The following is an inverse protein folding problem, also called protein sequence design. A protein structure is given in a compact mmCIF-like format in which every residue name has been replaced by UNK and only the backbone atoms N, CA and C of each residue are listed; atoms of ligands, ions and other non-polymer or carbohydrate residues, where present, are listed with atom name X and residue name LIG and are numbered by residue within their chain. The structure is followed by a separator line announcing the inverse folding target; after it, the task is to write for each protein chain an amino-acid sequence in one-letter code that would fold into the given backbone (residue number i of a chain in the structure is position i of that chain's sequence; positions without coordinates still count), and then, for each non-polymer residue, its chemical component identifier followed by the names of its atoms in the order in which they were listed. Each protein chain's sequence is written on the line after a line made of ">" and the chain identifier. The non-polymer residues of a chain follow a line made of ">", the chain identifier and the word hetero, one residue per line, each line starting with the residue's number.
data_IF_660339421453
#
_entry.id   IF_660339421453
#
_cell.length_a   1.000
_cell.length_b   1.000
_cell.length_c   1.000
_cell.angle_alpha   90.00
_cell.angle_beta   90.00
_cell.angle_gamma   90.00
#
_symmetry.space_group_name_H-M   'P 1'
#
loop_
_entity.id
_entity.type
_entity.pdbx_description
1 polymer ?
#
# COMPACT_ATOMS: atom_id res chain seq x y z
N UNK A 1 12.37 76.85 -17.84
CA UNK A 1 12.52 75.50 -17.52
C UNK A 1 13.80 75.42 -16.95
N UNK A 2 13.62 74.05 -16.18
CA UNK A 2 14.46 73.02 -16.51
C UNK A 2 15.07 73.51 -14.23
N UNK A 3 14.07 72.55 -13.77
CA UNK A 3 14.07 72.08 -12.21
C UNK A 3 14.78 71.16 -12.17
N UNK A 4 16.51 71.40 -11.03
CA UNK A 4 16.60 70.24 -10.37
C UNK A 4 17.69 70.38 -9.35
N UNK A 5 17.69 70.51 -8.17
CA UNK A 5 18.69 71.01 -6.83
C UNK A 5 18.07 69.72 -6.13
N UNK A 6 18.87 68.94 -5.92
CA UNK A 6 19.54 67.90 -5.14
C UNK A 6 18.93 67.75 -3.52
N UNK A 7 18.34 66.57 -3.38
CA UNK A 7 17.94 65.84 -2.19
C UNK A 7 18.54 66.52 -0.47
N UNK A 8 17.89 65.86 0.27
CA UNK A 8 18.29 65.85 1.55
C UNK A 8 17.21 64.63 1.66
N UNK A 9 17.78 63.34 2.22
CA UNK A 9 16.37 62.76 3.58
C UNK A 9 17.90 62.41 4.55
N UNK A 10 17.59 63.04 5.83
CA UNK A 10 18.69 62.84 6.81
C UNK A 10 17.97 62.44 8.11
N UNK A 11 17.76 61.08 8.33
CA UNK A 11 17.90 60.41 9.10
C UNK A 11 18.02 59.02 9.00
N UNK A 12 19.07 58.87 10.36
CA UNK A 12 20.03 57.73 10.10
C UNK A 12 19.31 56.55 10.94
N UNK A 13 18.79 55.71 9.70
CA UNK A 13 18.24 54.62 9.27
C UNK A 13 19.12 53.79 9.89
N UNK A 14 19.99 53.25 11.02
CA UNK A 14 20.94 52.45 11.55
C UNK A 14 20.52 51.67 12.70
N UNK A 15 19.63 50.53 12.57
CA UNK A 15 19.53 50.06 13.46
C UNK A 15 20.82 48.97 14.23
N UNK A 16 20.33 48.27 15.28
CA UNK A 16 21.71 47.54 15.92
C UNK A 16 21.28 46.29 14.88
N UNK A 17 22.89 46.04 14.34
CA UNK A 17 23.30 44.89 13.90
C UNK A 17 23.37 43.78 15.01
N UNK A 18 22.64 43.33 15.72
CA UNK A 18 23.07 42.22 16.89
C UNK A 18 23.57 40.59 15.61
N UNK A 19 24.52 40.67 16.13
CA UNK A 19 25.65 39.34 15.57
C UNK A 19 24.71 38.48 15.23
N UNK A 20 24.52 37.96 14.01
CA UNK A 20 24.09 36.37 13.53
C UNK A 20 24.54 35.45 14.66
N UNK A 21 24.06 35.25 15.39
CA UNK A 21 24.59 33.94 15.86
C UNK A 21 24.96 32.76 14.93
N UNK A 22 25.80 32.55 14.47
CA UNK A 22 26.42 31.46 13.77
C UNK A 22 25.69 30.48 14.51
N UNK A 23 24.88 29.36 14.10
CA UNK A 23 24.50 28.19 14.58
C UNK A 23 25.11 27.16 14.40
N UNK A 24 25.37 26.32 16.02
CA UNK A 24 26.64 25.14 16.53
C UNK A 24 26.46 24.33 15.53
N UNK A 25 25.59 23.92 14.44
CA UNK A 25 25.82 22.56 13.66
C UNK A 25 26.39 23.43 12.07
N UNK A 26 27.66 23.24 11.86
CA UNK A 26 27.74 23.55 10.02
C UNK A 26 26.80 23.13 9.79
N UNK A 27 25.80 23.92 8.50
CA UNK A 27 24.69 23.05 8.27
C UNK A 27 24.61 22.10 7.10
N UNK A 28 25.53 21.98 6.68
CA UNK A 28 26.04 20.81 5.50
C UNK A 28 26.08 19.18 6.57
N UNK A 29 26.12 19.21 7.96
CA UNK A 29 26.39 17.92 8.68
C UNK A 29 24.85 17.30 9.22
N UNK A 30 24.25 18.41 9.67
CA UNK A 30 22.50 18.26 9.58
C UNK A 30 21.65 17.93 8.67
N UNK A 31 22.37 18.36 7.48
CA UNK A 31 21.62 18.42 6.35
C UNK A 31 21.85 16.71 5.95
N UNK A 32 23.35 16.27 5.86
CA UNK A 32 23.50 14.85 5.69
C UNK A 32 22.69 13.55 6.66
N UNK A 33 22.30 14.22 7.57
CA UNK A 33 22.35 13.49 8.70
C UNK A 33 20.78 12.97 8.74
N UNK A 34 20.20 14.62 8.41
CA UNK A 34 18.41 14.38 7.83
C UNK A 34 18.10 13.30 6.36
N UNK A 35 19.27 13.63 5.00
CA UNK A 35 19.41 12.69 4.14
C UNK A 35 19.10 11.47 4.44
N UNK A 36 20.17 10.67 5.49
CA UNK A 36 20.05 9.61 5.75
C UNK A 36 18.97 9.28 6.76
N UNK A 37 18.68 9.97 7.32
CA UNK A 37 17.01 9.65 8.20
C UNK A 37 15.90 9.72 6.33
N UNK A 38 16.13 10.30 5.93
CA UNK A 38 15.23 10.33 4.94
C UNK A 38 15.09 8.93 4.01
N UNK A 39 16.08 8.78 3.51
CA UNK A 39 16.61 7.56 2.77
C UNK A 39 15.97 6.28 3.71
N UNK A 40 16.78 5.86 5.30
CA UNK A 40 16.45 5.09 5.72
C UNK A 40 14.55 5.19 6.08
N UNK A 41 14.24 6.14 6.43
CA UNK A 41 12.57 5.83 6.42
C UNK A 41 12.12 5.76 5.34
N UNK A 42 12.71 6.31 4.12
CA UNK A 42 11.87 5.69 2.72
C UNK A 42 11.75 4.17 2.82
N UNK A 43 13.34 3.41 2.88
CA UNK A 43 13.25 2.12 2.63
C UNK A 43 12.44 1.47 3.87
N UNK A 44 12.48 1.58 4.64
CA UNK A 44 11.35 1.33 6.14
C UNK A 44 9.90 1.42 4.90
N UNK A 45 9.60 2.51 4.58
CA UNK A 45 8.25 2.62 3.91
C UNK A 45 8.06 1.76 2.83
N UNK A 46 9.15 1.47 2.26
CA UNK A 46 9.21 0.60 0.78
C UNK A 46 9.70 -0.70 0.88
N UNK A 47 9.94 -1.43 2.03
CA UNK A 47 9.96 -2.79 2.19
C UNK A 47 8.94 -3.58 1.95
N UNK A 48 7.91 -3.15 2.41
CA UNK A 48 6.55 -4.10 1.69
C UNK A 48 6.17 -4.02 0.31
N UNK A 49 6.61 -3.03 0.09
CA UNK A 49 6.35 -2.55 -1.65
C UNK A 49 7.32 -3.32 -2.52
N UNK A 50 8.10 -4.20 -2.03
CA UNK A 50 8.99 -5.31 -2.71
C UNK A 50 8.53 -6.56 -3.17
N UNK A 51 7.60 -6.62 -2.87
CA UNK A 51 6.61 -7.81 -3.41
C UNK A 51 5.87 -7.28 -4.86
N UNK A 52 4.82 -6.12 -4.94
CA UNK A 52 4.54 -5.46 -5.91
C UNK A 52 5.14 -5.38 -7.21
N UNK A 53 6.90 -4.45 -6.44
CA UNK A 53 7.66 -4.34 -7.62
C UNK A 53 8.67 -5.41 -8.49
N UNK A 54 8.73 -6.48 -7.69
CA UNK A 54 8.87 -8.19 -8.66
C UNK A 54 8.41 -8.35 -9.30
N UNK A 55 6.79 -8.10 -8.36
CA UNK A 55 6.08 -8.43 -9.80
C UNK A 55 5.38 -7.91 -11.00
N UNK A 56 5.35 -6.30 -10.53
CA UNK A 56 5.87 -5.74 -12.18
C UNK A 56 7.01 -6.02 -12.93
N UNK A 57 8.16 -6.29 -12.32
CA UNK A 57 9.34 -6.51 -13.06
C UNK A 57 9.26 -7.92 -13.98
N UNK A 58 8.93 -8.88 -13.07
CA UNK A 58 7.99 -10.02 -13.65
C UNK A 58 7.06 -10.03 -14.85
N UNK A 59 5.87 -8.76 -14.81
CA UNK A 59 5.06 -9.16 -16.09
C UNK A 59 5.85 -8.02 -17.13
N UNK A 60 6.83 -7.06 -16.62
CA UNK A 60 7.44 -6.32 -17.69
C UNK A 60 8.54 -6.85 -18.71
N UNK A 61 9.24 -7.86 -17.85
CA UNK A 61 9.84 -8.30 -18.65
C UNK A 61 9.34 -9.74 -19.40
N UNK A 62 8.12 -10.26 -19.15
CA UNK A 62 6.97 -11.20 -19.89
C UNK A 62 6.75 -10.34 -20.36
N UNK A 63 5.97 -8.94 -20.40
CA UNK A 63 5.20 -8.42 -21.88
C UNK A 63 6.26 -7.57 -22.89
N UNK A 64 7.36 -7.41 -22.67
CA UNK A 64 8.41 -7.00 -23.44
C UNK A 64 7.95 -7.78 -25.08
N UNK A 65 8.83 -8.99 -24.99
CA UNK A 65 8.64 -9.73 -26.20
C UNK A 65 7.28 -9.11 -26.88
N UNK A 66 5.69 -9.26 -26.58
CA UNK A 66 4.36 -8.66 -26.61
C UNK A 66 4.58 -7.21 -27.19
N UNK A 67 4.92 -6.34 -26.32
CA UNK A 67 5.38 -5.06 -26.78
C UNK A 67 6.31 -4.72 -27.95
N UNK A 68 7.61 -5.67 -27.92
CA UNK A 68 8.00 -5.28 -29.56
C UNK A 68 7.54 -5.79 -30.65
N UNK A 69 6.48 -6.59 -31.08
CA UNK A 69 5.65 -7.34 -31.72
C UNK A 69 4.35 -6.10 -32.14
N UNK A 70 4.11 -5.66 -31.31
CA UNK A 70 2.63 -4.49 -31.21
C UNK A 70 3.95 -3.42 -32.01
N UNK A 71 4.78 -2.95 -31.54
CA UNK A 71 5.67 -1.96 -32.27
C UNK A 71 5.73 -1.70 -33.75
N UNK A 72 6.34 -3.26 -33.73
CA UNK A 72 6.77 -3.39 -35.30
C UNK A 72 4.69 -3.54 -36.06
N UNK A 73 4.25 -4.18 -35.62
CA UNK A 73 2.91 -4.53 -35.98
C UNK A 73 2.15 -2.58 -36.51
N UNK A 74 2.49 -1.31 -35.50
CA UNK A 74 1.87 -0.29 -35.45
C UNK A 74 3.34 0.49 -36.21
N UNK A 75 4.29 0.01 -36.98
CA UNK A 75 5.19 0.41 -38.14
C UNK A 75 5.94 1.74 -37.38
N UNK A 76 6.40 1.26 -36.04
CA UNK A 76 7.38 1.95 -35.45
C UNK A 76 6.69 2.97 -34.34
N UNK A 77 5.45 3.40 -34.44
CA UNK A 77 5.32 4.67 -34.02
C UNK A 77 4.72 3.87 -32.06
N UNK A 78 6.00 4.73 -31.60
CA UNK A 78 5.88 4.57 -30.00
C UNK A 78 4.31 5.26 -29.37
N UNK A 79 4.18 6.35 -29.68
CA UNK A 79 2.77 6.65 -29.05
C UNK A 79 1.64 5.86 -29.01
N UNK A 80 1.36 5.34 -30.56
CA UNK A 80 0.10 4.27 -30.69
C UNK A 80 0.59 3.02 -30.37
N UNK A 81 1.57 2.39 -30.32
CA UNK A 81 1.88 1.04 -29.50
C UNK A 81 1.98 1.59 -27.64
N UNK A 82 2.27 2.19 -27.35
CA UNK A 82 2.21 2.18 -25.87
C UNK A 82 0.64 2.47 -25.39
N UNK A 83 0.07 3.08 -26.00
CA UNK A 83 -1.35 3.23 -26.03
C UNK A 83 -2.18 1.76 -25.82
N UNK A 84 -1.99 1.16 -27.26
CA UNK A 84 -2.34 -0.25 -27.18
C UNK A 84 -1.86 -0.92 -25.79
N UNK A 85 -0.48 -1.06 -25.75
CA UNK A 85 0.10 -1.78 -24.33
C UNK A 85 -0.80 -1.76 -23.14
N UNK A 86 -0.86 -0.55 -22.82
CA UNK A 86 -1.44 0.43 -21.71
C UNK A 86 -3.02 0.00 -21.72
N UNK A 87 -3.60 0.11 -22.51
CA UNK A 87 -5.22 -0.64 -22.72
C UNK A 87 -4.76 -2.28 -22.56
N UNK A 88 -4.16 -2.64 -22.84
CA UNK A 88 -4.27 -4.62 -23.18
C UNK A 88 -3.85 -4.71 -21.56
N UNK A 89 -2.98 -3.75 -20.71
CA UNK A 89 -2.74 -4.36 -19.41
C UNK A 89 -3.91 -4.09 -18.74
N UNK A 90 -4.72 -3.41 -19.18
CA UNK A 90 -5.98 -2.37 -18.35
C UNK A 90 -6.99 -3.69 -18.07
N UNK A 91 -7.01 -3.91 -19.33
CA UNK A 91 -8.20 -4.89 -19.86
C UNK A 91 -7.81 -6.07 -19.54
N UNK A 92 -6.69 -6.89 -19.65
CA UNK A 92 -6.59 -8.12 -19.37
C UNK A 92 -5.58 -8.37 -18.16
N UNK A 93 -5.38 -7.43 -17.31
CA UNK A 93 -4.93 -7.61 -16.20
C UNK A 93 -5.70 -7.33 -15.25
N UNK A 94 -5.69 -5.26 -14.87
CA UNK A 94 -5.87 -4.25 -13.83
C UNK A 94 -7.19 -5.07 -13.73
N UNK A 95 -8.15 -4.65 -15.12
CA UNK A 95 -9.74 -4.96 -14.53
C UNK A 95 -10.03 -6.44 -13.96
N UNK A 96 -9.09 -7.44 -14.68
CA UNK A 96 -9.68 -8.77 -13.98
C UNK A 96 -9.21 -8.95 -12.67
N UNK A 97 -8.10 -8.59 -12.13
CA UNK A 97 -7.37 -8.46 -10.48
C UNK A 97 -8.58 -7.76 -10.13
N UNK A 98 -9.04 -6.72 -10.04
CA UNK A 98 -10.16 -5.78 -9.67
C UNK A 98 -11.52 -6.36 -9.44
N UNK A 99 -11.87 -7.05 -10.36
CA UNK A 99 -13.28 -7.94 -10.42
C UNK A 99 -12.91 -9.30 -9.46
N UNK A 100 -11.98 -9.69 -9.48
CA UNK A 100 -11.61 -10.97 -9.14
C UNK A 100 -11.38 -10.48 -6.91
N UNK A 101 -10.56 -9.69 -6.65
CA UNK A 101 -10.67 -8.65 -5.43
C UNK A 101 -12.18 -8.34 -5.02
N UNK A 102 -12.92 -7.69 -5.67
CA UNK A 102 -14.13 -7.29 -5.14
C UNK A 102 -15.16 -8.22 -5.22
N UNK A 103 -14.89 -9.67 -5.86
CA UNK A 103 -15.74 -10.95 -5.81
C UNK A 103 -15.21 -11.48 -4.36
N UNK A 104 -13.74 -11.48 -3.85
CA UNK A 104 -13.00 -12.25 -2.99
C UNK A 104 -13.43 -10.96 -2.03
N UNK A 105 -13.60 -9.71 -1.38
CA UNK A 105 -14.10 -9.03 -0.49
C UNK A 105 -15.64 -9.20 -0.12
N UNK A 106 -16.78 -9.58 -1.31
CA UNK A 106 -17.45 -10.22 -1.27
C UNK A 106 -17.55 -11.14 -0.41
N UNK A 107 -17.14 -12.54 -0.85
CA UNK A 107 -17.16 -13.96 0.26
C UNK A 107 -16.20 -13.52 1.66
N UNK A 108 -15.12 -12.92 1.67
CA UNK A 108 -14.67 -12.54 3.08
C UNK A 108 -16.01 -11.89 3.88
N UNK A 109 -16.51 -11.19 3.21
CA UNK A 109 -17.92 -10.21 4.02
C UNK A 109 -18.83 -11.23 4.52
N UNK A 110 -19.14 -11.95 3.70
CA UNK A 110 -20.22 -13.49 3.78
C UNK A 110 -20.18 -14.22 5.24
N UNK A 111 -18.73 -14.73 4.59
CA UNK A 111 -17.61 -15.25 5.64
C UNK A 111 -18.38 -14.98 7.34
N UNK A 112 -17.09 -13.47 7.51
CA UNK A 112 -17.77 -12.93 8.66
C UNK A 112 -18.73 -12.48 9.17
N UNK A 113 -19.74 -12.12 8.16
CA UNK A 113 -21.34 -12.21 8.40
C UNK A 113 -21.60 -13.80 8.93
N UNK A 114 -21.50 -15.04 8.78
CA UNK A 114 -21.52 -16.50 9.15
C UNK A 114 -20.89 -16.74 10.48
N UNK A 115 -19.73 -16.04 10.99
CA UNK A 115 -18.48 -16.46 11.12
C UNK A 115 -19.36 -15.69 13.11
N UNK A 116 -19.98 -14.37 12.83
CA UNK A 116 -20.80 -13.64 13.65
C UNK A 116 -22.12 -14.15 14.06
N UNK A 117 -22.48 -14.29 13.11
CA UNK A 117 -23.67 -15.30 13.50
C UNK A 117 -23.50 -16.51 14.01
N UNK A 118 -22.98 -17.18 13.87
CA UNK A 118 -22.24 -18.69 14.42
C UNK A 118 -22.07 -18.39 15.79
N UNK A 119 -20.87 -17.03 16.37
CA UNK A 119 -21.03 -16.53 17.47
C UNK A 119 -22.13 -16.33 18.71
N UNK A 120 -22.94 -15.52 17.64
CA UNK A 120 -24.02 -15.26 18.49
C UNK A 120 -24.92 -16.64 18.47
N UNK A 121 -25.89 -17.28 17.97
CA UNK A 121 -25.98 -18.34 18.39
C UNK A 121 -25.36 -19.82 18.72
N UNK A 122 -23.75 -20.04 18.73
CA UNK A 122 -23.69 -21.16 18.38
C UNK A 122 -23.83 -21.78 17.58
N UNK A 123 -22.75 -22.63 17.25
CA UNK A 123 -22.96 -23.64 16.02
C UNK A 123 -22.69 -25.00 16.09
N UNK A 124 -23.80 -26.05 15.70
CA UNK A 124 -23.29 -27.18 15.80
C UNK A 124 -22.18 -27.70 14.63
N UNK A 125 -21.59 -28.15 14.87
CA UNK A 125 -20.53 -29.14 14.32
C UNK A 125 -21.01 -29.11 12.70
N UNK A 126 -20.53 -29.01 11.96
CA UNK A 126 -20.71 -29.63 10.56
C UNK A 126 -20.21 -31.08 9.59
N UNK A 127 -21.18 -31.51 9.14
CA UNK A 127 -21.16 -33.01 9.32
C UNK A 127 -20.02 -33.68 8.76
N UNK A 128 -19.14 -32.67 7.53
CA UNK A 128 -18.25 -33.13 6.94
C UNK A 128 -17.03 -33.29 7.94
N UNK A 129 -17.13 -31.95 8.85
CA UNK A 129 -16.10 -31.73 9.87
C UNK A 129 -15.96 -33.37 10.80
N UNK A 130 -16.97 -33.78 11.39
CA UNK A 130 -17.09 -35.09 12.24
C UNK A 130 -17.11 -35.94 11.60
N UNK A 131 -17.37 -36.07 10.24
CA UNK A 131 -17.00 -37.20 9.36
C UNK A 131 -15.89 -37.73 8.87
N UNK A 132 -14.76 -36.91 9.53
CA UNK A 132 -13.77 -36.91 8.63
C UNK A 132 -12.85 -38.11 9.24
N UNK A 133 -11.79 -39.01 8.27
CA UNK A 133 -11.23 -40.05 9.33
C UNK A 133 -9.83 -39.53 10.34
N UNK A 134 -9.62 -40.49 11.11
CA UNK A 134 -8.59 -39.99 11.96
C UNK A 134 -8.68 -39.09 13.14
N UNK A 135 -9.46 -37.97 12.36
CA UNK A 135 -9.37 -36.70 13.16
C UNK A 135 -11.08 -36.50 13.54
N UNK A 136 -12.02 -36.53 12.91
CA UNK A 136 -13.23 -36.00 12.82
C UNK A 136 -13.95 -36.03 13.75
N UNK A 137 -13.94 -36.86 15.33
CA UNK A 137 -14.50 -37.17 16.41
C UNK A 137 -13.89 -35.97 17.49
N UNK A 138 -12.24 -35.95 17.34
CA UNK A 138 -11.78 -35.23 18.26
C UNK A 138 -11.95 -33.39 17.63
N UNK A 139 -12.04 -33.67 16.45
CA UNK A 139 -12.72 -31.98 15.59
C UNK A 139 -14.09 -31.24 16.21
N UNK A 140 -14.68 -32.54 16.19
CA UNK A 140 -16.25 -32.59 16.77
C UNK A 140 -16.21 -32.38 17.99
N UNK A 141 -15.24 -32.66 19.15
CA UNK A 141 -15.26 -32.28 20.19
C UNK A 141 -15.21 -31.07 20.68
N UNK A 142 -13.69 -30.45 19.84
CA UNK A 142 -12.66 -29.31 20.51
C UNK A 142 -14.20 -28.32 19.61
N UNK A 143 -14.54 -28.41 18.31
CA UNK A 143 -15.95 -27.79 18.09
C UNK A 143 -16.91 -27.26 19.01
N UNK A 144 -17.57 -28.44 19.61
CA UNK A 144 -18.93 -28.17 20.43
C UNK A 144 -18.08 -27.74 22.00
N UNK A 145 -17.11 -27.35 22.19
CA UNK A 145 -16.29 -27.36 23.39
C UNK A 145 -16.18 -25.69 22.95
N UNK A 146 -15.46 -25.24 22.27
CA UNK A 146 -15.07 -23.71 21.74
C UNK A 146 -16.51 -22.95 21.21
N UNK A 147 -17.33 -23.69 20.27
CA UNK A 147 -17.41 -22.79 19.20
C UNK A 147 -19.37 -23.48 19.10
N UNK A 148 -19.62 -24.32 20.55
CA UNK A 148 -21.41 -24.63 20.18
C UNK A 148 -21.78 -23.74 21.33
N UNK A 149 -21.59 -22.68 21.75
CA UNK A 149 -22.41 -21.80 22.70
C UNK A 149 -21.65 -20.43 22.19
N UNK A 150 -22.80 -19.39 22.48
CA UNK A 150 -22.64 -18.24 22.22
C UNK A 150 -21.40 -17.61 23.22
N UNK A 151 -20.44 -16.87 22.56
CA UNK A 151 -19.39 -15.93 22.89
C UNK A 151 -17.97 -16.85 22.63
N UNK A 152 -18.47 -18.39 22.13
CA UNK A 152 -17.20 -19.19 21.96
C UNK A 152 -15.91 -18.50 20.80
N UNK A 153 -16.30 -17.90 20.17
CA UNK A 153 -14.73 -17.57 19.20
C UNK A 153 -14.21 -16.09 19.94
N UNK A 154 -14.92 -15.21 20.84
CA UNK A 154 -14.46 -14.18 21.21
C UNK A 154 -13.31 -14.92 22.51
N UNK A 155 -13.75 -15.81 23.01
CA UNK A 155 -12.96 -16.83 24.46
C UNK A 155 -11.59 -17.06 23.82
N UNK A 156 -11.52 -17.72 22.02
CA UNK A 156 -11.15 -18.08 21.98
C UNK A 156 -9.40 -17.54 21.87
N UNK A 157 -10.04 -16.09 20.74
CA UNK A 157 -9.21 -14.93 20.25
C UNK A 157 -8.39 -14.44 21.37
N UNK A 158 -9.29 -14.19 22.66
CA UNK A 158 -8.47 -13.61 24.05
C UNK A 158 -7.12 -14.65 24.74
N UNK A 159 -7.07 -15.94 24.02
CA UNK A 159 -6.36 -16.88 24.69
C UNK A 159 -4.76 -16.66 23.80
N UNK A 160 -4.90 -16.18 22.88
CA UNK A 160 -3.80 -15.74 21.71
C UNK A 160 -3.15 -14.87 21.75
#
# INVERSE_FOLDING_TARGET
>A
MKQTEIQKPGQRLFGLSTPLRAAVIPPLSAARWLLVLIVAAGVYFFHGFLFPVLAALVIAFASWPLYRRLLAAVGGNRTIAATFAILFILTFLVVPIALAGTYAINEVREWVGWAIETNRHGAVTPHWIATMPIVGEWLNEQWTTNLGHPGGIGELIQLV
#
